data_IF_767082247834
#
_entry.id   IF_767082247834
#
_cell.length_a   1.000
_cell.length_b   1.000
_cell.length_c   1.000
_cell.angle_alpha   90.00
_cell.angle_beta   90.00
_cell.angle_gamma   90.00
#
_symmetry.space_group_name_H-M   'P 1'
#
loop_
_entity.id
_entity.type
_entity.pdbx_description
1 polymer ?
#
# COMPACT_ATOMS: atom_id res chain seq x y z
N UNK A 1 4.89 9.01 -7.98
CA UNK A 1 4.36 7.74 -7.19
C UNK A 1 5.54 6.49 -7.00
N UNK A 2 6.89 7.31 -6.58
CA UNK A 2 7.97 5.96 -6.36
C UNK A 2 8.22 6.09 -5.13
N UNK A 3 8.30 6.40 -3.96
CA UNK A 3 8.11 6.71 -2.55
C UNK A 3 7.22 5.58 -2.09
N UNK A 4 5.92 5.97 -2.63
CA UNK A 4 5.26 4.31 -2.15
C UNK A 4 5.56 2.89 -3.06
N UNK A 5 5.53 3.11 -4.05
CA UNK A 5 6.39 2.11 -4.72
C UNK A 5 7.27 0.89 -3.65
N UNK A 6 8.31 2.23 -3.47
CA UNK A 6 9.76 1.44 -2.76
C UNK A 6 8.82 0.93 -1.49
N UNK A 7 8.04 1.48 -0.87
CA UNK A 7 7.43 1.14 0.28
C UNK A 7 6.63 0.19 0.14
N UNK A 8 5.78 -0.15 -0.44
CA UNK A 8 5.26 -1.27 -0.96
C UNK A 8 5.94 -2.57 -1.42
N UNK A 9 7.51 -2.68 -1.87
CA UNK A 9 8.05 -3.25 -2.50
C UNK A 9 8.76 -4.13 -0.79
N UNK A 10 8.76 -3.28 0.57
CA UNK A 10 9.68 -3.46 1.72
C UNK A 10 8.35 -3.92 2.62
N UNK A 11 7.11 -4.35 2.34
CA UNK A 11 6.12 -4.09 3.78
C UNK A 11 5.31 -5.32 3.09
N UNK A 12 4.65 -5.23 2.02
CA UNK A 12 3.53 -5.84 1.12
C UNK A 12 4.34 -7.09 0.57
N UNK A 13 3.13 -8.61 0.65
CA UNK A 13 3.36 -9.66 -0.04
C UNK A 13 4.05 -9.79 -1.54
N UNK A 14 2.76 -9.07 -1.92
CA UNK A 14 2.59 -8.42 -3.20
C UNK A 14 2.64 -7.40 -3.23
N UNK A 15 3.36 -6.75 -3.72
CA UNK A 15 3.44 -5.13 -4.55
C UNK A 15 2.40 -4.28 -5.51
N UNK A 16 2.12 -5.45 -6.13
CA UNK A 16 0.61 -5.29 -7.21
C UNK A 16 -0.13 -5.10 -6.81
N UNK A 17 -0.76 -6.19 -5.36
CA UNK A 17 -1.86 -6.50 -4.77
C UNK A 17 -1.35 -6.06 -3.58
N UNK A 18 -1.20 -4.25 -3.16
CA UNK A 18 -1.15 -3.79 -1.96
C UNK A 18 -2.02 -4.19 -0.63
N UNK A 19 -2.16 -4.75 0.32
CA UNK A 19 -2.67 -4.94 1.33
C UNK A 19 -2.83 -3.93 2.30
N UNK A 20 -1.41 -3.32 2.94
CA UNK A 20 -1.06 -2.38 3.87
C UNK A 20 -1.55 -1.12 3.15
N UNK A 21 -0.86 -1.23 2.39
CA UNK A 21 -0.93 0.65 1.76
C UNK A 21 -1.96 0.62 0.73
N UNK A 22 -2.79 1.16 0.71
CA UNK A 22 -4.29 1.18 -0.65
C UNK A 22 -4.27 2.84 -0.48
N UNK A 23 -4.72 2.57 -2.25
CA UNK A 23 -4.94 3.84 -3.00
C UNK A 23 -6.05 4.15 -2.96
N UNK A 24 -6.37 5.63 -2.06
CA UNK A 24 -7.42 6.30 -2.37
C UNK A 24 -7.67 7.05 -3.21
N UNK A 25 -8.31 7.21 -4.37
CA UNK A 25 -8.63 7.80 -5.55
C UNK A 25 -8.93 8.99 -5.31
N UNK A 26 -8.33 10.34 -5.74
CA UNK A 26 -8.31 12.06 -5.46
C UNK A 26 -8.52 12.08 -4.16
N UNK A 27 -7.50 11.65 -3.25
CA UNK A 27 -7.13 11.96 -1.89
C UNK A 27 -6.26 11.35 -1.78
N UNK A 28 -5.36 10.11 -1.86
CA UNK A 28 -3.74 9.35 -1.60
C UNK A 28 -3.87 8.31 -0.89
N UNK A 29 -3.45 8.04 0.27
CA UNK A 29 -3.39 6.35 0.61
C UNK A 29 -3.42 6.40 2.18
N UNK A 30 -4.67 5.17 2.20
CA UNK A 30 -4.79 4.45 3.36
C UNK A 30 -4.00 3.60 3.91
N UNK A 31 -3.49 3.24 5.01
CA UNK A 31 -2.73 2.37 5.53
C UNK A 31 -4.19 1.21 5.99
N UNK A 32 -3.91 0.22 5.72
CA UNK A 32 -5.01 -1.34 5.78
C UNK A 32 -4.36 -2.36 6.50
N UNK A 33 -4.86 -3.23 6.65
CA UNK A 33 -4.82 -4.88 7.31
C UNK A 33 -5.04 -4.74 8.19
N UNK A 34 -6.22 -4.83 8.86
CA UNK A 34 -6.64 -5.52 10.04
C UNK A 34 -6.49 -7.06 10.27
N UNK A 35 -5.44 -7.64 10.60
CA UNK A 35 -5.58 -8.86 11.09
C UNK A 35 -5.93 -8.80 12.43
N UNK A 36 -7.08 -9.19 12.79
CA UNK A 36 -8.16 -9.89 13.92
C UNK A 36 -7.01 -11.24 13.82
#
# INVERSE_FOLDING_TARGET
NTHINRLRIKIEQDAANPEYILTVWGVGYKFGGNKT
#
